data_IF_583252450319
#
_entry.id   IF_583252450319
#
_cell.length_a   1.000
_cell.length_b   1.000
_cell.length_c   1.000
_cell.angle_alpha   90.00
_cell.angle_beta   90.00
_cell.angle_gamma   90.00
#
_symmetry.space_group_name_H-M   'P 1'
#
loop_
_entity.id
_entity.type
_entity.pdbx_description
1 polymer ?
#
# COMPACT_ATOMS: atom_id res chain seq x y z
N UNK A 1 10.32 29.59 1.24
CA UNK A 1 11.07 28.20 1.22
C UNK A 1 9.46 27.74 2.06
N UNK A 2 9.18 28.12 3.26
CA UNK A 2 7.83 27.86 3.77
C UNK A 2 6.46 27.68 3.04
N UNK A 3 6.51 28.71 2.31
CA UNK A 3 5.20 28.83 1.56
C UNK A 3 4.45 27.72 0.35
N UNK A 4 6.65 27.69 -0.47
CA UNK A 4 6.66 26.55 -1.24
C UNK A 4 6.14 25.08 -0.62
N UNK A 5 7.00 24.65 0.68
CA UNK A 5 6.14 23.40 1.22
C UNK A 5 4.97 23.21 1.51
N UNK A 6 4.09 24.79 1.20
CA UNK A 6 2.33 24.28 1.75
C UNK A 6 1.75 23.80 0.89
N UNK A 7 2.41 24.07 -0.33
CA UNK A 7 1.69 24.42 -1.65
C UNK A 7 2.06 22.76 -2.10
N UNK A 8 2.80 21.71 -1.59
CA UNK A 8 3.31 20.50 -2.14
C UNK A 8 2.79 19.40 -1.52
N UNK A 9 1.78 18.57 -2.12
CA UNK A 9 1.11 17.63 -1.80
C UNK A 9 1.90 16.58 -1.24
N UNK A 10 3.55 16.79 -2.01
CA UNK A 10 4.40 15.88 -2.12
C UNK A 10 5.80 16.27 -1.28
N UNK A 11 6.24 16.26 0.10
CA UNK A 11 6.83 17.32 0.49
C UNK A 11 8.31 17.09 0.07
N UNK A 12 8.85 15.72 -0.10
CA UNK A 12 10.27 15.18 -0.86
C UNK A 12 10.13 15.76 -1.91
N UNK A 13 9.81 16.31 -2.67
CA UNK A 13 9.74 17.05 -3.95
C UNK A 13 9.93 19.01 -4.14
N UNK A 14 10.43 19.31 -3.03
CA UNK A 14 11.03 20.31 -3.03
C UNK A 14 12.05 20.49 -3.62
N UNK A 15 13.50 19.43 -3.48
CA UNK A 15 14.62 19.83 -4.14
C UNK A 15 14.10 20.13 -5.44
N UNK A 16 13.39 19.80 -5.80
CA UNK A 16 12.77 20.00 -7.48
C UNK A 16 12.68 21.25 -7.80
N UNK A 17 11.65 21.97 -7.03
CA UNK A 17 11.37 23.25 -6.69
C UNK A 17 12.36 24.73 -6.48
N UNK A 18 13.44 24.34 -5.45
CA UNK A 18 14.33 25.31 -5.20
C UNK A 18 15.52 25.28 -6.10
N UNK A 19 15.13 27.12 -6.57
CA UNK A 19 16.33 27.32 -7.24
C UNK A 19 17.76 27.11 -6.50
N UNK A 20 18.79 26.82 -7.35
CA UNK A 20 20.39 26.73 -7.67
C UNK A 20 20.54 28.43 -6.62
N UNK A 21 21.52 28.34 -5.70
CA UNK A 21 21.80 29.08 -5.00
C UNK A 21 23.20 29.66 -5.83
N UNK A 22 23.44 30.97 -5.43
CA UNK A 22 24.63 31.84 -6.67
C UNK A 22 26.06 31.86 -5.53
N UNK A 23 25.59 31.42 -4.20
CA UNK A 23 27.04 31.72 -2.96
C UNK A 23 27.33 30.65 -3.25
N UNK A 24 28.78 30.06 -2.94
CA UNK A 24 29.64 29.43 -2.78
C UNK A 24 29.02 28.71 -1.42
N UNK A 25 28.56 28.95 -0.68
CA UNK A 25 28.98 28.16 0.81
C UNK A 25 27.46 27.38 1.02
N UNK A 26 26.40 28.47 0.21
CA UNK A 26 24.98 27.25 -0.40
C UNK A 26 25.01 27.00 -1.56
N UNK A 27 25.65 26.44 -2.25
CA UNK A 27 25.91 25.60 -3.40
C UNK A 27 26.49 23.95 -2.79
N UNK A 28 27.32 24.33 -1.87
CA UNK A 28 27.60 23.07 -1.41
C UNK A 28 26.74 22.30 -0.36
N UNK A 29 25.69 23.23 0.86
CA UNK A 29 24.42 22.77 1.05
C UNK A 29 23.19 22.17 0.40
N UNK A 30 23.01 22.86 -0.59
CA UNK A 30 22.12 22.65 -2.12
C UNK A 30 22.66 20.89 -2.52
N UNK A 31 23.31 20.71 -2.81
CA UNK A 31 24.39 19.74 -3.15
C UNK A 31 23.92 18.35 -2.40
N UNK A 32 24.49 18.36 -1.24
CA UNK A 32 23.85 17.18 -0.25
C UNK A 32 22.41 17.27 -0.20
N UNK A 33 21.61 18.35 -0.17
CA UNK A 33 20.16 17.67 -0.27
C UNK A 33 19.77 17.73 -1.21
N UNK A 34 20.36 17.95 -2.31
CA UNK A 34 19.88 17.68 -3.45
C UNK A 34 20.03 15.83 -4.11
N UNK A 35 21.65 15.43 -3.56
CA UNK A 35 21.82 14.30 -3.31
C UNK A 35 20.96 12.96 -2.42
N UNK A 36 20.87 13.44 -0.73
CA UNK A 36 19.85 13.14 0.02
C UNK A 36 18.14 13.08 -0.43
N UNK A 37 18.27 14.15 -1.11
CA UNK A 37 16.22 13.88 -1.80
C UNK A 37 16.29 12.71 -2.98
N UNK A 38 17.63 13.04 -3.50
CA UNK A 38 17.77 11.89 -4.86
C UNK A 38 17.53 10.65 -4.43
N UNK A 39 18.38 10.18 -3.19
CA UNK A 39 18.19 8.88 -2.87
C UNK A 39 17.24 8.59 -1.85
N UNK A 40 16.12 9.66 -1.22
CA UNK A 40 15.14 9.33 -0.63
C UNK A 40 13.90 8.87 -1.77
N UNK A 41 13.91 10.02 -3.03
CA UNK A 41 13.05 9.35 -4.17
C UNK A 41 13.33 8.27 -5.07
N UNK A 42 14.80 7.55 -5.03
CA UNK A 42 14.87 6.14 -5.34
C UNK A 42 14.19 5.21 -4.56
N UNK A 43 14.17 5.28 -2.69
CA UNK A 43 13.69 4.78 -1.95
C UNK A 43 11.87 4.38 -1.71
N UNK A 44 11.34 5.87 -2.02
CA UNK A 44 9.98 6.06 -2.66
C UNK A 44 9.60 4.91 -3.24
N UNK A 45 10.62 5.49 -4.14
CA UNK A 45 9.94 4.30 -6.09
C UNK A 45 10.18 2.71 -5.39
N UNK A 46 10.98 2.83 -4.78
CA UNK A 46 11.27 1.17 -4.83
C UNK A 46 10.32 0.62 -3.75
N UNK A 47 9.90 1.26 -3.00
CA UNK A 47 9.01 0.88 -2.08
C UNK A 47 7.54 0.88 -2.99
N UNK A 48 6.98 1.99 -3.43
CA UNK A 48 6.16 1.78 -4.11
C UNK A 48 6.23 0.44 -5.13
N UNK A 49 7.27 0.65 -5.96
CA UNK A 49 7.25 -0.89 -6.52
C UNK A 49 7.08 -2.22 -6.18
N UNK A 50 7.89 -2.38 -5.31
CA UNK A 50 7.50 -4.04 -4.15
C UNK A 50 5.78 -3.50 -4.10
N UNK A 51 5.33 -2.64 -2.87
CA UNK A 51 3.98 -3.11 -3.20
C UNK A 51 3.26 -3.19 -4.09
N UNK A 52 3.31 -2.83 -5.28
CA UNK A 52 2.60 -3.24 -6.43
C UNK A 52 2.58 -4.43 -6.61
N UNK A 53 3.89 -4.88 -6.99
CA UNK A 53 4.33 -6.35 -6.88
C UNK A 53 3.57 -7.31 -6.13
N UNK A 54 3.46 -6.88 -5.18
CA UNK A 54 3.32 -7.78 -3.96
C UNK A 54 1.76 -7.80 -3.86
N UNK A 55 0.76 -6.57 -4.01
CA UNK A 55 -0.75 -6.62 -4.32
C UNK A 55 -0.76 -7.36 -5.83
N UNK A 56 -0.20 -7.29 -6.60
CA UNK A 56 -0.83 -8.48 -7.86
C UNK A 56 -0.23 -9.51 -7.53
N UNK A 57 0.88 -10.03 -6.85
CA UNK A 57 0.91 -11.14 -6.70
C UNK A 57 -0.10 -11.67 -5.57
N UNK A 58 -0.53 -11.15 -4.78
CA UNK A 58 -2.08 -11.61 -4.18
C UNK A 58 -3.13 -11.68 -4.44
N UNK A 59 -3.51 -10.96 -5.75
CA UNK A 59 -4.02 -11.08 -6.76
C UNK A 59 -4.21 -11.70 -7.14
N UNK A 60 -3.23 -12.10 -7.72
CA UNK A 60 -3.21 -13.81 -8.44
C UNK A 60 -3.06 -15.17 -7.70
N UNK A 61 -2.50 -15.35 -6.49
CA UNK A 61 -2.60 -16.50 -6.12
C UNK A 61 -3.82 -16.68 -4.97
N UNK A 62 -4.69 -15.60 -5.09
CA UNK A 62 -6.28 -15.67 -4.65
C UNK A 62 -6.90 -16.20 -5.72
N UNK A 63 -6.52 -15.96 -6.94
CA UNK A 63 -7.25 -16.19 -8.00
C UNK A 63 -7.19 -18.03 -8.12
N UNK A 64 -5.79 -18.44 -8.05
CA UNK A 64 -5.25 -19.82 -8.10
C UNK A 64 -5.73 -20.47 -6.95
N UNK A 65 -5.88 -20.02 -5.86
CA UNK A 65 -6.48 -20.55 -4.59
C UNK A 65 -8.02 -20.91 -4.55
N UNK A 66 -8.51 -19.84 -5.39
CA UNK A 66 -10.77 -19.71 -4.93
C UNK A 66 -10.71 -21.55 -5.88
N UNK A 67 -10.12 -21.66 -7.25
CA UNK A 67 -9.93 -23.08 -7.89
C UNK A 67 -10.40 -24.02 -7.15
N UNK A 68 -9.60 -24.43 -6.18
CA UNK A 68 -9.62 -25.84 -5.40
C UNK A 68 -10.63 -25.61 -4.42
N UNK A 69 -10.45 -24.33 -3.75
CA UNK A 69 -11.79 -24.00 -2.66
C UNK A 69 -13.33 -24.41 -3.40
N UNK A 70 -13.40 -23.96 -4.98
CA UNK A 70 -14.69 -24.11 -5.37
C UNK A 70 -14.95 -25.07 -5.57
N UNK A 71 -13.79 -25.99 -6.09
CA UNK A 71 -14.10 -27.84 -6.79
C UNK A 71 -14.22 -28.36 -5.30
N UNK A 72 -14.01 -27.95 -3.87
CA UNK A 72 -13.75 -29.23 -2.88
C UNK A 72 -15.58 -28.81 -2.45
N UNK A 73 -15.99 -27.52 -2.38
CA UNK A 73 -17.26 -27.15 -2.12
C UNK A 73 -18.17 -28.23 -2.82
N UNK A 74 -18.13 -28.22 -4.26
CA UNK A 74 -18.92 -28.86 -5.39
C UNK A 74 -18.73 -30.25 -4.99
N UNK A 75 -17.46 -30.54 -4.76
CA UNK A 75 -17.59 -31.99 -3.86
C UNK A 75 -18.24 -32.53 -2.99
N UNK A 76 -17.73 -31.46 -2.16
CA UNK A 76 -19.19 -31.81 -0.78
C UNK A 76 -20.66 -31.58 -1.44
N UNK A 77 -21.16 -31.09 -1.56
CA UNK A 77 -22.12 -30.40 -2.75
C UNK A 77 -22.81 -31.86 -3.00
N UNK A 78 -22.11 -32.39 -3.86
CA UNK A 78 -22.65 -33.77 -4.64
C UNK A 78 -22.20 -35.10 -3.80
N UNK A 79 -21.71 -35.15 -2.56
CA UNK A 79 -21.70 -36.26 -1.86
C UNK A 79 -22.21 -35.55 -0.04
N UNK A 80 -23.41 -35.36 -0.06
CA UNK A 80 -24.22 -34.80 1.39
C UNK A 80 -23.74 -35.83 2.23
N UNK A 81 -22.99 -35.56 3.86
CA UNK A 81 -23.00 -36.31 4.42
C UNK A 81 -22.99 -35.54 5.87
N UNK A 82 -22.89 -35.81 7.04
CA UNK A 82 -22.87 -34.99 7.99
C UNK A 82 -21.22 -34.51 8.52
N UNK A 83 -20.48 -35.37 7.69
CA UNK A 83 -18.68 -34.97 7.39
C UNK A 83 -18.87 -34.16 6.25
N UNK A 84 -19.13 -34.08 5.06
CA UNK A 84 -19.12 -33.60 4.16
C UNK A 84 -19.62 -31.72 4.69
N UNK A 85 -20.44 -31.97 5.59
CA UNK A 85 -21.19 -30.79 5.98
C UNK A 85 -19.96 -29.91 6.41
N UNK A 86 -19.34 -30.70 7.72
CA UNK A 86 -18.25 -29.85 8.51
C UNK A 86 -17.67 -29.51 7.39
N UNK A 87 -17.00 -30.20 6.90
CA UNK A 87 -15.94 -30.25 5.89
C UNK A 87 -16.30 -28.43 4.60
N UNK A 88 -17.31 -28.31 4.60
CA UNK A 88 -18.15 -27.28 3.38
C UNK A 88 -17.94 -25.94 4.66
N UNK A 89 -17.98 -26.21 5.90
CA UNK A 89 -18.19 -25.46 7.10
C UNK A 89 -16.40 -24.61 6.91
N UNK A 90 -15.77 -25.54 7.21
CA UNK A 90 -14.14 -25.31 6.92
C UNK A 90 -14.03 -24.68 5.95
N UNK A 91 -13.80 -24.81 4.58
CA UNK A 91 -13.75 -24.11 3.54
C UNK A 91 -14.38 -22.77 3.22
N UNK A 92 -15.76 -22.60 3.89
CA UNK A 92 -16.08 -21.45 3.81
C UNK A 92 -14.98 -20.54 4.74
N UNK A 93 -14.81 -21.06 5.91
CA UNK A 93 -13.71 -20.17 6.72
C UNK A 93 -12.70 -19.74 6.23
N UNK A 94 -12.05 -20.93 5.33
CA UNK A 94 -10.40 -20.80 4.35
C UNK A 94 -10.78 -19.75 3.51
N UNK A 95 -12.52 -19.49 2.93
CA UNK A 95 -12.60 -18.98 1.72
C UNK A 95 -12.15 -17.73 2.43
N UNK A 96 -13.29 -17.05 3.67
CA UNK A 96 -13.30 -15.57 4.25
C UNK A 96 -11.75 -15.51 5.03
N UNK A 97 -10.74 -15.83 4.74
CA UNK A 97 -9.50 -15.65 5.06
C UNK A 97 -8.79 -15.14 3.93
N UNK A 98 -8.97 -15.99 3.07
CA UNK A 98 -8.65 -15.68 1.66
C UNK A 98 -9.10 -14.28 1.15
N UNK A 99 -10.32 -13.88 1.28
CA UNK A 99 -10.94 -12.48 0.93
C UNK A 99 -10.58 -11.90 2.20
N UNK A 100 -10.39 -11.78 2.81
CA UNK A 100 -9.35 -10.89 4.15
C UNK A 100 -8.54 -10.46 3.58
N UNK A 101 -7.15 -11.45 3.15
CA UNK A 101 -5.86 -11.12 2.80
C UNK A 101 -6.20 -10.09 1.33
N UNK A 102 -7.11 -10.80 0.41
CA UNK A 102 -6.93 -9.70 -0.73
C UNK A 102 -7.16 -7.82 0.14
N UNK A 103 -8.45 -8.55 1.02
CA UNK A 103 -9.28 -6.72 1.30
C UNK A 103 -7.83 -6.01 1.18
N UNK A 104 -6.97 -7.03 2.35
CA UNK A 104 -5.77 -6.10 3.14
C UNK A 104 -4.68 -5.73 2.04
N UNK A 105 -4.12 -6.37 0.81
CA UNK A 105 -3.74 -6.10 0.04
C UNK A 105 -3.61 -4.74 -0.55
N UNK A 106 -5.24 -4.92 -1.16
CA UNK A 106 -6.20 -3.50 -1.47
C UNK A 106 -6.40 -2.37 -0.80
N UNK A 107 -6.14 -2.51 0.38
CA UNK A 107 -6.34 -1.16 1.37
C UNK A 107 -5.21 -0.19 1.46
N UNK A 108 -3.87 -0.64 0.73
CA UNK A 108 -2.80 0.19 0.88
C UNK A 108 -3.25 1.38 -0.10
N UNK A 109 -4.27 1.47 -0.66
CA UNK A 109 -4.37 3.06 -1.47
C UNK A 109 -5.48 4.09 -0.81
N UNK A 110 -6.16 3.31 0.10
CA UNK A 110 -6.97 4.06 1.16
C UNK A 110 -6.31 4.43 2.62
N UNK A 111 -5.25 3.83 3.06
CA UNK A 111 -4.70 4.27 4.36
C UNK A 111 -3.66 5.75 4.15
N UNK A 112 -3.37 5.61 3.17
CA UNK A 112 -2.68 6.97 2.95
C UNK A 112 -3.68 8.11 3.17
N UNK A 113 -4.71 8.13 2.37
CA UNK A 113 -5.96 9.08 2.51
C UNK A 113 -6.74 9.00 4.35
N UNK A 114 -6.61 8.42 4.74
CA UNK A 114 -6.89 8.26 6.08
C UNK A 114 -6.18 8.51 6.85
N UNK A 115 -4.72 8.49 7.14
CA UNK A 115 -3.47 9.34 7.63
C UNK A 115 -3.72 10.14 7.82
N UNK A 116 -3.94 10.94 6.63
CA UNK A 116 -3.96 12.06 6.21
C UNK A 116 -5.33 12.96 6.85
N UNK A 117 -6.31 12.34 6.83
CA UNK A 117 -7.81 13.04 7.13
C UNK A 117 -7.50 13.00 9.09
N UNK A 118 -6.82 11.82 8.96
CA UNK A 118 -7.11 11.98 11.19
C UNK A 118 -6.11 12.99 11.51
N UNK A 119 -5.04 13.07 10.79
CA UNK A 119 -4.06 14.09 11.91
C UNK A 119 -4.51 15.44 11.33
N UNK A 120 -5.31 15.54 10.39
CA UNK A 120 -6.00 16.69 10.27
C UNK A 120 -7.12 17.50 11.46
N UNK A 121 -8.27 16.47 11.38
CA UNK A 121 -9.19 16.40 12.36
C UNK A 121 -8.01 16.58 13.98
N UNK A 122 -7.23 15.89 14.16
CA UNK A 122 -6.36 16.02 15.84
C UNK A 122 -5.60 17.45 15.97
N UNK A 123 -5.53 18.29 14.73
CA UNK A 123 -4.60 19.40 14.73
C UNK A 123 -5.86 20.57 14.90
N UNK A 124 -6.90 20.40 14.78
CA UNK A 124 -7.77 21.55 14.30
C UNK A 124 -8.80 21.88 15.58
N UNK A 125 -8.52 21.07 16.66
CA UNK A 125 -9.06 21.68 17.95
C UNK A 125 -7.87 21.95 18.84
N UNK A 126 -7.54 23.36 18.89
CA UNK A 126 -7.32 23.98 20.38
C UNK A 126 -7.71 25.84 19.96
#
# INVERSE_FOLDING_TARGET
>A
INKIMDGLDEKYLISEVIKKPTREENLAHYKILKRANKSMLENVSNVKAMQKDYKEYIESWVHEIKIPITSSKLLCENNKSEITNKIDEEIEEINNYVEQALFYARLDKVSNDFFIRCCKKCIGKK
#
